data_IF_862184581007
#
_entry.id   IF_862184581007
#
_cell.length_a   1.000
_cell.length_b   1.000
_cell.length_c   1.000
_cell.angle_alpha   90.00
_cell.angle_beta   90.00
_cell.angle_gamma   90.00
#
_symmetry.space_group_name_H-M   'P 1'
#
loop_
_entity.id
_entity.type
_entity.pdbx_description
1 polymer ?
#
# COMPACT_ATOMS: atom_id res chain seq x y z
N UNK A 1 -11.53 22.95 -13.45
CA UNK A 1 -10.62 22.35 -13.82
C UNK A 1 -10.54 21.13 -13.71
N UNK A 2 -8.72 20.50 -14.39
CA UNK A 2 -9.06 19.11 -15.18
C UNK A 2 -8.46 18.24 -13.09
N UNK A 3 -8.86 17.45 -13.55
CA UNK A 3 -8.90 15.90 -12.34
C UNK A 3 -7.02 15.65 -12.31
N UNK A 4 -6.57 16.09 -10.79
CA UNK A 4 -5.39 15.41 -11.15
C UNK A 4 -4.76 14.45 -10.08
N UNK A 5 -3.62 13.58 -11.06
CA UNK A 5 -3.32 12.31 -10.16
C UNK A 5 -2.68 12.17 -9.16
N UNK A 6 -3.11 11.59 -8.31
CA UNK A 6 -2.73 11.30 -7.06
C UNK A 6 -1.35 10.49 -6.94
N UNK A 7 0.07 10.72 -6.78
CA UNK A 7 0.97 9.82 -7.11
C UNK A 7 1.33 9.29 -5.31
N UNK A 8 1.39 8.05 -4.90
CA UNK A 8 2.29 7.65 -3.93
C UNK A 8 3.83 7.08 -4.43
N UNK A 9 4.68 6.81 -4.10
CA UNK A 9 5.79 6.06 -3.86
C UNK A 9 5.42 4.94 -3.49
N UNK A 10 5.20 3.49 -3.53
CA UNK A 10 5.54 2.53 -3.51
C UNK A 10 7.01 1.80 -3.06
N UNK A 11 7.35 1.71 -1.85
CA UNK A 11 8.94 1.27 -1.37
C UNK A 11 8.74 -0.52 -1.05
N UNK A 12 10.04 -0.77 -1.50
CA UNK A 12 9.80 -2.20 -1.38
C UNK A 12 11.39 -2.74 -2.20
N UNK A 13 12.21 -3.19 -0.88
CA UNK A 13 13.59 -3.58 -1.23
C UNK A 13 14.36 -2.55 -2.14
N UNK A 14 14.72 -2.96 -3.16
CA UNK A 14 15.53 -2.52 -3.94
C UNK A 14 14.87 -1.74 -5.26
N UNK A 15 13.57 -2.77 -5.32
CA UNK A 15 12.66 -2.37 -6.70
C UNK A 15 11.30 -3.51 -6.68
N UNK A 16 10.26 -3.58 -7.07
CA UNK A 16 9.15 -3.79 -7.66
C UNK A 16 9.80 -5.15 -8.28
N UNK A 17 10.71 -5.12 -9.10
CA UNK A 17 10.96 -6.60 -9.77
C UNK A 17 11.97 -7.37 -8.03
N UNK A 18 11.97 -8.77 -8.62
CA UNK A 18 12.24 -10.03 -7.42
C UNK A 18 13.78 -10.01 -7.72
N UNK A 19 14.23 -9.54 -9.23
CA UNK A 19 15.79 -9.52 -8.97
C UNK A 19 16.45 -7.79 -9.04
N UNK A 20 15.83 -6.91 -8.71
CA UNK A 20 16.32 -5.60 -8.43
C UNK A 20 17.30 -5.53 -8.02
N UNK A 21 17.24 -5.99 -6.72
CA UNK A 21 18.78 -6.10 -6.20
C UNK A 21 19.85 -6.57 -6.82
N UNK A 22 19.90 -7.51 -7.49
CA UNK A 22 20.64 -7.95 -8.51
C UNK A 22 21.42 -6.84 -9.88
N UNK A 23 20.47 -6.00 -9.49
CA UNK A 23 20.80 -4.80 -10.95
C UNK A 23 21.66 -3.56 -10.56
N UNK A 24 22.65 -3.65 -11.55
CA UNK A 24 23.85 -2.30 -11.23
C UNK A 24 23.52 -1.07 -10.67
N UNK A 25 22.29 -0.98 -10.78
CA UNK A 25 21.84 0.84 -10.99
C UNK A 25 20.75 0.90 -9.89
N UNK A 26 21.05 -0.65 -9.41
CA UNK A 26 20.12 -0.40 -7.87
C UNK A 26 20.78 0.45 -6.52
N UNK A 27 20.08 0.28 -5.25
CA UNK A 27 20.91 1.05 -4.53
C UNK A 27 21.84 0.09 -3.76
N UNK A 28 23.15 0.78 -4.10
CA UNK A 28 24.22 -0.44 -3.07
C UNK A 28 24.18 -0.65 -1.81
N UNK A 29 23.36 0.47 -1.00
CA UNK A 29 23.20 0.59 0.36
C UNK A 29 22.26 -0.82 1.17
N UNK A 30 22.93 -0.87 1.87
CA UNK A 30 21.82 -1.91 2.96
C UNK A 30 20.02 -1.35 3.15
N UNK A 31 19.32 -2.74 2.88
CA UNK A 31 17.99 -2.49 2.98
C UNK A 31 17.44 -2.08 4.70
N UNK A 32 18.56 -2.24 5.41
CA UNK A 32 18.46 -1.34 6.98
C UNK A 32 18.89 -0.20 7.25
N UNK A 33 19.13 0.33 6.15
CA UNK A 33 19.82 1.73 5.82
C UNK A 33 19.08 2.73 5.84
N UNK A 34 18.90 3.35 6.84
CA UNK A 34 18.18 4.47 6.99
C UNK A 34 18.22 5.63 5.90
N UNK A 35 19.47 6.04 5.49
CA UNK A 35 19.60 6.96 4.03
C UNK A 35 19.36 6.21 2.93
N UNK A 36 19.13 4.93 2.27
CA UNK A 36 18.35 4.01 1.21
C UNK A 36 16.96 5.05 1.54
N UNK A 37 16.58 4.65 2.24
CA UNK A 37 14.60 5.35 2.60
C UNK A 37 15.08 6.64 3.01
N UNK A 38 15.60 8.08 3.31
CA UNK A 38 15.95 9.47 3.59
C UNK A 38 15.89 9.90 1.95
N UNK A 39 16.97 9.37 0.96
CA UNK A 39 16.65 9.69 -0.37
C UNK A 39 15.72 9.53 -1.30
N UNK A 40 14.94 7.81 -0.76
CA UNK A 40 14.00 8.10 -1.47
C UNK A 40 12.75 8.77 -1.20
N UNK A 41 12.48 8.89 0.38
CA UNK A 41 11.49 10.05 0.55
C UNK A 41 11.54 11.62 -0.16
N UNK A 42 13.09 11.98 0.38
CA UNK A 42 13.08 13.55 -0.26
C UNK A 42 12.89 13.66 -1.89
N UNK A 43 13.42 12.40 -2.61
CA UNK A 43 13.17 12.44 -4.16
C UNK A 43 11.55 12.28 -4.37
N UNK A 44 10.96 11.67 -3.58
CA UNK A 44 9.75 11.60 -4.07
C UNK A 44 9.01 13.20 -3.72
N UNK A 45 9.60 13.68 -2.04
CA UNK A 45 9.06 14.75 -1.72
C UNK A 45 9.14 15.89 -2.71
N UNK A 46 10.66 16.08 -3.41
CA UNK A 46 10.93 17.25 -4.28
C UNK A 46 9.66 16.59 -5.37
N UNK A 47 9.68 15.81 -5.66
CA UNK A 47 8.95 15.70 -6.87
C UNK A 47 7.24 15.95 -6.53
N UNK A 48 6.78 16.38 -5.17
CA UNK A 48 5.33 16.32 -5.19
C UNK A 48 4.36 15.43 -5.14
N UNK A 49 5.12 13.89 -4.64
CA UNK A 49 4.14 13.16 -4.73
C UNK A 49 3.01 13.10 -3.29
N UNK A 50 2.10 12.87 -3.66
CA UNK A 50 1.06 12.33 -2.15
C UNK A 50 1.90 11.78 -0.96
N UNK A 51 2.35 10.72 -1.03
CA UNK A 51 3.17 10.04 0.19
C UNK A 51 4.16 9.20 -0.24
N UNK A 52 4.68 8.54 0.68
CA UNK A 52 5.60 7.18 0.67
C UNK A 52 4.68 5.97 1.04
N UNK A 53 4.48 4.49 0.26
CA UNK A 53 4.09 3.58 1.41
C UNK A 53 5.45 2.56 1.85
N UNK A 54 5.00 2.77 2.31
CA UNK A 54 5.58 1.19 3.47
C UNK A 54 4.44 0.21 3.81
N UNK A 55 4.96 -0.99 3.06
CA UNK A 55 4.44 -2.48 2.86
C UNK A 55 4.97 -3.18 4.10
N UNK A 56 4.27 -4.10 4.77
CA UNK A 56 5.02 -4.81 5.93
C UNK A 56 4.42 -6.40 6.22
N UNK A 57 5.36 -6.96 6.42
CA UNK A 57 5.05 -8.56 6.47
C UNK A 57 5.81 -9.23 7.87
N UNK A 58 5.18 -9.69 8.68
CA UNK A 58 5.30 -10.42 10.05
C UNK A 58 6.15 -11.55 10.46
N UNK A 59 7.02 -11.89 8.86
CA UNK A 59 7.60 -13.39 9.01
C UNK A 59 8.55 -13.45 7.86
N UNK A 60 9.52 -13.93 8.10
CA UNK A 60 10.54 -13.78 6.85
C UNK A 60 9.95 -15.04 6.56
N UNK A 61 10.18 -14.89 4.54
CA UNK A 61 10.22 -16.09 3.94
C UNK A 61 11.03 -16.97 3.68
N UNK A 62 11.29 -17.98 3.68
CA UNK A 62 12.11 -18.96 2.87
C UNK A 62 13.29 -18.90 1.57
N UNK A 63 12.69 -17.75 1.11
CA UNK A 63 13.55 -17.37 -0.16
C UNK A 63 14.51 -16.56 -0.20
N UNK A 64 14.93 -16.39 1.08
CA UNK A 64 15.70 -14.77 1.64
C UNK A 64 17.34 -15.09 1.14
N UNK A 65 17.92 -16.39 0.98
CA UNK A 65 18.79 -16.77 -0.01
C UNK A 65 18.96 -15.86 -1.36
N UNK A 66 18.07 -16.08 -1.83
CA UNK A 66 17.77 -15.33 -3.45
C UNK A 66 16.93 -14.42 -3.70
N UNK A 67 16.12 -13.74 -2.41
CA UNK A 67 15.14 -12.52 -2.64
C UNK A 67 15.96 -11.52 -1.44
N UNK A 68 16.02 -10.35 -1.96
CA UNK A 68 16.35 -9.09 -0.64
C UNK A 68 15.19 -9.27 0.08
N UNK A 69 14.78 -9.49 0.89
CA UNK A 69 13.27 -9.35 1.29
C UNK A 69 13.53 -9.41 2.95
N UNK A 70 14.25 -8.27 3.09
CA UNK A 70 14.70 -7.62 4.52
C UNK A 70 14.34 -6.22 4.97
N UNK A 71 13.64 -5.58 5.72
CA UNK A 71 13.69 -3.92 5.96
C UNK A 71 13.32 -3.79 7.38
N UNK A 72 13.41 -2.25 7.14
CA UNK A 72 12.97 -1.81 8.99
C UNK A 72 11.72 -1.99 9.11
N UNK A 73 11.37 -1.97 10.34
CA UNK A 73 9.43 -2.24 10.42
C UNK A 73 8.95 -0.49 10.11
N UNK A 74 8.22 -0.60 9.60
CA UNK A 74 7.64 0.46 8.90
C UNK A 74 7.24 1.63 9.77
N UNK A 75 6.72 1.19 10.85
CA UNK A 75 6.29 2.46 11.92
C UNK A 75 7.24 3.64 12.64
N UNK A 76 8.10 2.67 13.01
CA UNK A 76 10.04 2.87 13.71
C UNK A 76 10.09 3.61 12.24
N UNK A 77 10.46 3.16 11.37
CA UNK A 77 11.27 4.07 9.99
C UNK A 77 10.28 5.64 9.99
N UNK A 78 8.80 5.63 9.74
CA UNK A 78 8.31 6.52 10.04
C UNK A 78 8.29 7.92 11.02
N UNK A 79 8.73 7.58 12.11
CA UNK A 79 9.14 8.51 13.21
C UNK A 79 10.67 9.03 12.56
N UNK A 80 11.81 8.00 11.98
CA UNK A 80 13.07 9.25 11.34
C UNK A 80 12.77 9.79 9.80
N UNK A 81 11.46 9.51 9.28
CA UNK A 81 11.28 9.93 8.03
C UNK A 81 10.05 11.10 8.31
N UNK A 82 10.25 11.44 9.58
CA UNK A 82 8.97 12.63 9.67
C UNK A 82 9.56 13.68 9.82
N UNK A 83 11.02 13.34 10.42
CA UNK A 83 11.95 14.32 10.98
C UNK A 83 13.13 14.86 10.05
N UNK A 84 13.03 13.91 8.62
CA UNK A 84 13.98 14.04 6.98
C UNK A 84 13.23 14.66 6.77
N UNK A 85 11.97 14.75 6.68
CA UNK A 85 11.23 15.84 5.43
C UNK A 85 9.57 16.43 5.95
N UNK A 86 9.65 16.97 5.14
CA UNK A 86 8.29 18.30 5.11
C UNK A 86 7.21 18.29 5.17
N UNK A 87 6.65 17.68 3.58
CA UNK A 87 4.91 17.87 3.10
C UNK A 87 4.98 16.34 2.76
N UNK A 88 5.80 15.11 2.54
CA UNK A 88 5.33 13.78 2.21
C UNK A 88 4.39 13.13 3.11
N UNK A 89 3.33 12.83 2.63
CA UNK A 89 2.88 11.55 3.35
C UNK A 89 3.58 10.38 3.48
N UNK A 90 3.34 10.02 4.38
CA UNK A 90 3.85 8.80 5.42
C UNK A 90 3.08 7.96 5.87
N UNK A 91 2.95 6.79 4.44
CA UNK A 91 2.03 5.70 5.03
C UNK A 91 2.85 4.20 5.34
N UNK A 92 2.29 3.60 6.69
CA UNK A 92 2.58 2.80 6.93
C UNK A 92 1.70 1.39 7.04
N UNK A 93 1.88 0.37 6.63
CA UNK A 93 1.08 -1.07 6.81
C UNK A 93 1.70 -1.42 8.58
N UNK A 94 0.33 -1.67 9.06
CA UNK A 94 -0.12 -2.01 10.66
C UNK A 94 -1.40 -3.10 10.93
N UNK A 95 -1.02 -4.28 11.56
CA UNK A 95 -1.73 -5.48 11.68
C UNK A 95 -3.05 -5.27 12.50
N UNK A 96 -4.45 -5.03 12.35
CA UNK A 96 -5.37 -5.12 13.33
C UNK A 96 -5.60 -6.30 13.99
N UNK A 97 -4.40 -7.32 13.59
CA UNK A 97 -4.48 -8.87 14.63
C UNK A 97 -3.45 -9.13 15.18
N UNK A 98 -2.14 -8.34 15.24
CA UNK A 98 -1.35 -8.82 16.10
C UNK A 98 -0.42 -7.48 17.42
N UNK A 99 -1.30 -6.52 17.20
CA UNK A 99 -1.16 -5.35 17.92
C UNK A 99 -2.08 -5.01 18.57
N UNK A 100 -2.24 -4.79 19.41
CA UNK A 100 -3.42 -4.36 20.71
C UNK A 100 -3.99 -2.26 20.04
N UNK A 101 -4.66 -2.11 19.96
CA UNK A 101 -5.32 -0.75 19.32
C UNK A 101 -4.93 0.40 20.27
N UNK A 102 -4.88 0.03 21.23
CA UNK A 102 -4.48 1.22 22.36
C UNK A 102 -3.06 1.69 21.93
N UNK A 103 -2.71 0.54 21.34
CA UNK A 103 -1.03 0.66 21.39
C UNK A 103 -0.51 1.41 19.80
N UNK A 104 -1.36 1.15 19.07
CA UNK A 104 -1.27 1.45 17.57
C UNK A 104 -1.95 2.81 17.43
N UNK A 105 -2.75 3.12 18.00
CA UNK A 105 -3.72 4.37 18.20
C UNK A 105 -2.49 5.74 18.95
N UNK A 106 -1.84 5.08 20.08
CA UNK A 106 -0.88 5.59 20.16
C UNK A 106 0.61 6.59 19.73
N UNK A 107 0.92 5.18 18.66
CA UNK A 107 2.21 5.07 18.26
C UNK A 107 1.87 6.20 16.36
N UNK A 108 0.69 6.06 16.03
CA UNK A 108 0.20 6.21 15.06
C UNK A 108 -0.29 8.31 15.17
N UNK A 109 -0.95 8.17 16.89
CA UNK A 109 -1.07 9.82 16.96
C UNK A 109 0.28 10.32 17.30
N UNK A 110 1.29 10.03 17.78
CA UNK A 110 2.61 10.92 18.19
C UNK A 110 3.42 10.65 16.98
N UNK A 111 3.67 9.88 15.95
CA UNK A 111 3.96 9.75 14.88
C UNK A 111 2.88 11.10 14.15
N UNK A 112 1.45 11.53 14.31
CA UNK A 112 0.50 12.34 13.34
C UNK A 112 1.25 13.54 13.64
N UNK A 113 1.32 14.16 15.11
CA UNK A 113 1.97 14.89 15.96
C UNK A 113 3.57 15.60 15.35
N UNK A 114 4.63 14.44 15.64
CA UNK A 114 6.03 14.96 15.20
C UNK A 114 5.83 14.83 13.58
N UNK A 115 5.13 14.36 12.45
CA UNK A 115 4.89 14.46 10.84
C UNK A 115 4.42 16.29 11.05
N UNK A 116 3.56 16.70 11.80
CA UNK A 116 2.40 17.96 11.73
C UNK A 116 1.13 17.49 10.46
N UNK A 117 0.68 16.53 11.03
CA UNK A 117 -0.38 15.53 10.21
C UNK A 117 -0.13 15.12 8.66
N UNK A 118 1.04 14.35 8.42
CA UNK A 118 0.98 13.46 7.38
C UNK A 118 1.35 12.19 7.80
N UNK A 119 0.74 11.21 8.26
CA UNK A 119 0.82 9.80 8.33
C UNK A 119 -0.18 9.53 7.91
N UNK A 120 -0.56 8.16 7.12
CA UNK A 120 -1.34 7.62 6.87
C UNK A 120 -1.05 5.81 7.33
N UNK A 121 -2.35 4.96 7.76
CA UNK A 121 -1.80 3.99 7.93
C UNK A 121 -2.84 2.82 7.14
N UNK A 122 -1.88 2.28 6.92
CA UNK A 122 -2.42 0.73 5.93
C UNK A 122 -2.99 -0.55 6.54
N UNK A 123 -4.25 -0.63 6.58
CA UNK A 123 -4.81 -1.53 7.67
C UNK A 123 -5.02 -3.14 6.81
N UNK A 124 -4.35 -3.50 7.59
CA UNK A 124 -4.05 -5.11 7.37
C UNK A 124 -4.05 -6.30 8.42
N UNK A 125 -5.55 -6.96 7.84
CA UNK A 125 -6.15 -7.82 9.15
C UNK A 125 -5.24 -9.53 8.86
N UNK A 126 -3.87 -8.92 8.27
CA UNK A 126 -3.07 -10.23 8.56
C UNK A 126 -3.85 -11.80 7.35
N UNK A 127 -2.64 -12.33 7.03
CA UNK A 127 -2.84 -13.58 5.98
C UNK A 127 -1.89 -15.03 6.25
N UNK A 128 -1.09 -14.80 6.64
CA UNK A 128 0.10 -15.26 6.86
C UNK A 128 -0.03 -16.35 8.10
N UNK A 129 0.20 -17.89 7.81
CA UNK A 129 0.02 -18.77 8.51
C UNK A 129 1.35 -18.32 9.54
N UNK A 130 2.92 -18.23 9.14
CA UNK A 130 4.07 -17.84 9.27
C UNK A 130 3.80 -16.90 10.70
N UNK A 131 3.59 -15.94 10.43
CA UNK A 131 2.84 -14.51 11.08
C UNK A 131 2.17 -15.01 12.24
N UNK A 132 1.34 -15.90 12.12
CA UNK A 132 0.65 -16.04 13.25
C UNK A 132 1.56 -16.72 14.34
N UNK A 133 2.53 -17.82 13.96
CA UNK A 133 3.19 -18.62 15.27
C UNK A 133 4.12 -17.58 15.62
N UNK A 134 4.56 -16.47 15.22
CA UNK A 134 5.50 -15.44 15.79
C UNK A 134 5.02 -14.85 17.02
N UNK A 135 3.20 -15.05 16.88
CA UNK A 135 2.41 -13.68 17.94
C UNK A 135 1.88 -15.40 18.49
N UNK A 136 2.03 -16.20 18.83
CA UNK A 136 1.95 -17.37 19.50
C UNK A 136 0.44 -18.57 19.11
N UNK A 137 -0.12 -17.57 18.06
CA UNK A 137 -1.02 -18.28 17.63
C UNK A 137 -0.44 -19.47 16.97
N UNK A 138 -1.67 -21.23 16.85
CA UNK A 138 -1.11 -22.32 16.36
C UNK A 138 -1.43 -22.40 14.95
N UNK A 139 -2.60 -21.50 14.92
CA UNK A 139 -3.27 -21.47 13.72
C UNK A 139 -3.94 -20.09 13.44
N UNK A 140 -4.41 -19.86 12.16
CA UNK A 140 -4.35 -18.48 11.34
C UNK A 140 -5.63 -18.51 11.80
N UNK A 141 -6.27 -17.24 12.43
CA UNK A 141 -7.92 -16.96 12.83
C UNK A 141 -8.60 -16.89 11.01
N UNK A 142 -9.15 -17.24 11.26
CA UNK A 142 -10.55 -17.12 9.83
C UNK A 142 -10.48 -16.16 9.05
N UNK A 143 -10.87 -15.96 7.54
CA UNK A 143 -10.91 -14.66 7.29
C UNK A 143 -12.74 -13.87 7.96
N UNK A 144 -13.86 -14.91 7.83
CA UNK A 144 -14.32 -14.15 8.61
C UNK A 144 -14.36 -13.26 9.89
N UNK A 145 -13.21 -13.99 11.27
CA UNK A 145 -13.22 -13.43 12.28
C UNK A 145 -12.07 -12.41 12.12
N UNK A 146 -11.10 -12.30 11.72
CA UNK A 146 -10.39 -11.27 10.97
C UNK A 146 -11.26 -10.16 10.97
N UNK A 147 -11.59 -9.94 10.05
CA UNK A 147 -12.61 -8.57 9.26
C UNK A 147 -13.55 -8.60 10.27
N UNK A 148 -14.10 -9.37 11.42
CA UNK A 148 -14.92 -9.12 12.65
C UNK A 148 -14.22 -8.54 13.40
N UNK A 149 -12.67 -8.45 13.90
CA UNK A 149 -12.02 -8.57 14.93
C UNK A 149 -11.68 -7.00 14.29
N UNK A 150 -11.54 -7.14 13.22
CA UNK A 150 -10.99 -5.47 12.10
C UNK A 150 -11.85 -4.55 12.65
N UNK A 151 -12.94 -4.99 12.27
CA UNK A 151 -14.52 -3.32 12.38
C UNK A 151 -14.57 -3.14 13.38
N UNK A 152 -14.33 -4.41 14.93
CA UNK A 152 -14.34 -3.56 16.25
C UNK A 152 -12.83 -2.73 16.12
N UNK A 153 -12.29 -3.42 16.36
CA UNK A 153 -10.31 -2.56 15.81
C UNK A 153 -10.55 -0.87 15.69
N UNK A 154 -11.43 -0.71 14.45
CA UNK A 154 -11.41 0.39 13.96
C UNK A 154 -12.59 1.37 14.84
N UNK A 155 -13.59 0.95 15.36
CA UNK A 155 -14.63 1.67 16.52
C UNK A 155 -13.47 1.82 17.63
N UNK A 156 -13.05 1.15 17.89
CA UNK A 156 -11.63 1.44 19.03
C UNK A 156 -10.71 2.30 19.16
N UNK A 157 -9.97 2.52 17.69
CA UNK A 157 -9.02 3.42 17.55
C UNK A 157 -9.46 4.70 16.55
N UNK A 158 -10.90 4.66 16.15
CA UNK A 158 -11.02 6.42 15.60
C UNK A 158 -11.82 6.88 17.32
N UNK A 159 -12.10 6.16 18.04
CA UNK A 159 -12.63 6.69 19.14
C UNK A 159 -11.56 7.18 20.38
N UNK A 160 -10.24 6.51 20.26
CA UNK A 160 -9.56 7.10 21.00
C UNK A 160 -8.80 8.21 20.73
N UNK A 161 -8.93 8.40 19.12
CA UNK A 161 -7.91 9.80 18.80
C UNK A 161 -8.84 10.56 18.71
N UNK A 162 -10.22 10.18 19.19
CA UNK A 162 -11.47 11.42 19.13
C UNK A 162 -11.60 11.55 20.72
N UNK A 163 -11.34 10.90 21.76
CA UNK A 163 -10.94 10.82 23.43
C UNK A 163 -10.73 12.41 23.84
N UNK A 164 -10.02 13.20 22.94
CA UNK A 164 -9.87 14.62 23.22
C UNK A 164 -10.44 15.42 22.16
N UNK A 165 -11.06 16.59 22.74
CA UNK A 165 -11.57 17.43 21.94
C UNK A 165 -10.23 18.50 21.12
N UNK A 166 -11.08 19.28 20.09
CA UNK A 166 -9.25 20.12 19.73
C UNK A 166 -8.64 20.73 20.43
N UNK A 167 -9.55 21.47 21.40
CA UNK A 167 -9.28 22.72 22.26
C UNK A 167 -9.31 22.35 23.50
N UNK A 168 -8.98 21.08 23.64
CA UNK A 168 -8.49 20.62 24.89
C UNK A 168 -7.65 20.73 25.68
N UNK A 169 -6.03 21.07 25.18
CA UNK A 169 -4.95 21.50 25.75
C UNK A 169 -5.41 23.37 25.56
N UNK A 170 -5.00 23.95 27.15
CA UNK A 170 -4.98 25.74 27.13
C UNK A 170 -3.56 25.40 27.22
N UNK A 171 -2.62 24.75 28.22
CA UNK A 171 -1.02 25.19 28.20
C UNK A 171 -1.35 26.88 29.61
N UNK A 172 -2.80 27.02 29.82
CA UNK A 172 -2.13 28.21 30.79
C UNK A 172 -1.55 28.16 31.97
N UNK A 173 -0.63 29.13 32.11
CA UNK A 173 0.07 28.82 33.16
C UNK A 173 -0.16 29.60 34.37
N UNK A 174 -0.75 31.15 34.00
CA UNK A 174 -1.10 32.16 35.25
C UNK A 174 -2.42 31.24 35.99
N UNK A 175 -3.33 30.62 34.83
CA UNK A 175 -4.38 30.03 35.96
C UNK A 175 -4.21 28.50 36.22
N UNK A 176 -2.84 27.92 35.96
CA UNK A 176 -2.42 26.59 36.63
C UNK A 176 -3.47 25.42 35.74
N UNK A 177 -3.87 26.50 34.84
CA UNK A 177 -4.71 24.74 33.69
C UNK A 177 -4.01 24.29 32.44
N UNK A 178 -4.15 23.24 32.39
CA UNK A 178 -3.02 22.59 31.08
C UNK A 178 -4.40 22.34 30.36
N UNK A 179 -5.56 21.94 31.01
CA UNK A 179 -6.52 20.92 29.63
C UNK A 179 -7.71 21.68 30.67
N UNK A 180 -8.83 21.94 29.24
CA UNK A 180 -10.47 22.28 29.72
C UNK A 180 -11.16 21.21 30.46
N UNK A 181 -11.74 21.56 31.30
CA UNK A 181 -11.93 20.62 32.25
C UNK A 181 -13.53 19.71 31.28
N UNK A 182 -13.80 19.03 31.56
CA UNK A 182 -14.81 18.23 30.12
C UNK A 182 -14.70 17.53 28.62
N UNK A 183 -13.41 18.02 28.66
CA UNK A 183 -12.75 17.84 27.12
C UNK A 183 -12.69 17.16 26.73
N UNK A 184 -12.00 16.00 28.05
CA UNK A 184 -11.13 14.48 27.26
C UNK A 184 -12.31 13.95 28.21
N UNK A 185 -12.46 12.46 27.50
CA UNK A 185 -13.25 11.69 27.43
C UNK A 185 -12.84 10.09 27.43
N UNK A 186 -13.35 9.08 28.44
CA UNK A 186 -13.08 7.75 28.44
C UNK A 186 -13.92 7.22 27.48
N UNK A 187 -13.39 6.30 26.75
CA UNK A 187 -14.31 5.36 25.80
C UNK A 187 -14.97 4.40 26.76
N UNK A 188 -14.49 3.95 27.84
CA UNK A 188 -15.38 2.58 28.00
C UNK A 188 -15.73 1.38 27.39
N UNK A 189 -15.19 0.95 26.10
CA UNK A 189 -15.25 0.30 25.17
C UNK A 189 -15.66 -1.00 26.04
N UNK A 190 -16.19 -2.20 25.30
CA UNK A 190 -16.56 -3.45 26.20
C UNK A 190 -17.34 -4.03 24.95
N UNK A 191 -16.59 -4.57 24.15
CA UNK A 191 -17.05 -5.46 22.67
C UNK A 191 -16.60 -6.81 22.94
N UNK A 192 -17.04 -7.75 21.77
CA UNK A 192 -17.10 -8.58 21.72
C UNK A 192 -14.81 -9.15 21.84
N UNK A 193 -14.19 -8.54 20.94
CA UNK A 193 -13.14 -8.44 20.61
C UNK A 193 -11.90 -7.29 21.99
N UNK A 194 -12.65 -6.37 22.20
CA UNK A 194 -11.89 -5.86 23.22
C UNK A 194 -12.36 -4.86 24.11
N UNK A 195 -11.99 -4.67 24.79
CA UNK A 195 -11.87 -3.75 26.25
C UNK A 195 -11.19 -2.70 26.84
N UNK A 196 -11.45 -1.78 26.34
CA UNK A 196 -10.26 -0.43 26.07
C UNK A 196 -11.20 0.87 27.31
N UNK A 197 -10.48 1.19 28.51
CA UNK A 197 -11.21 2.11 29.05
C UNK A 197 -11.07 3.22 28.89
N UNK A 198 -9.52 3.60 27.88
CA UNK A 198 -9.52 5.30 27.34
C UNK A 198 -9.58 6.17 28.91
N UNK A 199 -9.23 7.29 28.56
CA UNK A 199 -9.08 7.65 27.36
C UNK A 199 -7.40 7.63 26.34
N UNK A 200 -7.00 8.10 25.25
CA UNK A 200 -5.79 7.86 24.55
C UNK A 200 -5.35 9.09 25.41
N UNK A 201 -3.47 8.78 25.52
CA UNK A 201 -2.79 9.85 26.26
C UNK A 201 -2.31 10.80 25.66
N UNK A 202 -2.57 11.08 24.30
CA UNK A 202 -2.23 11.80 23.32
C UNK A 202 -3.34 12.41 22.93
N UNK A 203 -3.05 13.52 22.93
CA UNK A 203 -4.06 14.91 22.17
C UNK A 203 -4.58 14.33 20.59
N UNK A 204 -5.56 14.91 19.95
CA UNK A 204 -6.36 14.49 18.60
C UNK A 204 -5.17 14.88 18.09
N UNK A 205 -5.21 13.82 16.48
CA UNK A 205 -4.00 14.49 15.99
C UNK A 205 -4.28 15.89 14.93
N UNK A 206 -3.62 16.33 14.65
CA UNK A 206 -3.09 17.43 13.43
C UNK A 206 -4.37 17.58 12.19
N UNK A 207 -4.49 16.16 11.73
CA UNK A 207 -5.12 16.07 10.84
C UNK A 207 -6.49 14.95 11.14
N UNK A 208 -6.50 15.76 12.57
CA UNK A 208 -7.68 14.76 13.09
C UNK A 208 -7.95 13.11 13.34
N UNK A 209 -6.98 12.49 12.41
CA UNK A 209 -6.74 11.21 12.70
C UNK A 209 -6.38 10.56 11.32
N UNK A 210 -5.21 9.85 11.50
CA UNK A 210 -4.38 9.41 10.53
C UNK A 210 -4.88 9.21 9.13
N UNK A 211 -4.87 9.23 8.05
CA UNK A 211 -5.27 8.70 6.58
C UNK A 211 -5.54 7.16 6.53
N UNK A 212 -6.48 6.70 6.68
CA UNK A 212 -6.72 5.39 6.22
C UNK A 212 -6.73 4.70 4.85
N UNK A 213 -5.78 3.97 4.80
CA UNK A 213 -5.34 3.13 3.24
C UNK A 213 -5.98 1.98 3.51
N UNK A 214 -6.29 0.92 2.94
CA UNK A 214 -6.63 -0.66 2.52
C UNK A 214 -6.25 -1.21 0.99
N UNK A 215 -6.08 -2.45 1.15
CA UNK A 215 -5.71 -3.29 0.06
C UNK A 215 -6.64 -4.84 -0.44
N UNK A 216 -7.82 -4.70 0.68
CA UNK A 216 -8.26 -5.72 0.20
C UNK A 216 -9.16 -5.94 -1.13
N UNK A 217 -9.18 -6.90 -2.06
CA UNK A 217 -9.68 -7.16 -2.93
C UNK A 217 -11.05 -8.55 -2.86
N UNK A 218 -11.26 -9.31 -1.64
CA UNK A 218 -12.07 -9.87 -1.76
C UNK A 218 -13.31 -9.07 -1.21
N UNK A 219 -15.13 -9.79 -1.59
CA UNK A 219 -16.05 -8.84 -1.31
C UNK A 219 -16.21 -8.56 0.35
N UNK A 220 -15.96 -9.40 1.24
CA UNK A 220 -15.68 -8.52 2.55
C UNK A 220 -14.50 -7.41 2.54
N UNK A 221 -13.57 -7.77 1.83
CA UNK A 221 -12.13 -6.71 2.09
C UNK A 221 -12.43 -5.48 1.30
N UNK A 222 -13.89 -5.41 0.20
CA UNK A 222 -14.10 -4.20 -0.40
C UNK A 222 -14.98 -3.43 0.17
N UNK A 223 -15.90 -4.21 1.06
CA UNK A 223 -17.27 -3.52 2.19
C UNK A 223 -16.36 -2.96 3.27
N UNK A 224 -15.22 -3.81 3.49
CA UNK A 224 -14.72 -2.78 4.66
C UNK A 224 -14.08 -1.68 3.96
N UNK A 225 -13.34 -1.81 3.72
CA UNK A 225 -12.83 -0.45 2.72
C UNK A 225 -13.55 0.53 2.10
N UNK A 226 -15.22 0.29 1.77
CA UNK A 226 -15.94 1.55 1.77
C UNK A 226 -16.18 1.61 2.28
N UNK A 227 -16.65 1.03 3.55
CA UNK A 227 -16.60 1.59 4.80
C UNK A 227 -15.61 2.30 6.11
N UNK A 228 -14.47 2.32 5.65
CA UNK A 228 -13.59 2.93 6.31
C UNK A 228 -12.17 3.31 5.59
N UNK A 229 -11.77 3.11 4.22
CA UNK A 229 -10.47 3.66 3.39
C UNK A 229 -11.04 4.79 2.79
N UNK A 230 -9.66 5.80 2.81
CA UNK A 230 -9.76 7.39 2.34
C UNK A 230 -8.99 7.08 1.00
N UNK A 231 -7.76 6.39 1.13
CA UNK A 231 -6.75 5.75 -0.14
C UNK A 231 -7.19 4.09 -0.39
N UNK A 232 -7.69 3.42 -1.61
CA UNK A 232 -7.13 1.93 -1.68
C UNK A 232 -6.38 1.54 -2.61
N UNK A 233 -5.65 0.92 -2.45
CA UNK A 233 -4.37 -0.03 -2.87
C UNK A 233 -4.94 -1.08 -3.66
N UNK A 234 -4.74 -1.23 -5.02
CA UNK A 234 -5.43 -2.49 -5.19
C UNK A 234 -4.18 -2.91 -6.41
N UNK A 235 -4.97 -4.61 -6.82
CA UNK A 235 -3.19 -5.26 -7.82
C UNK A 235 -4.95 -4.97 -9.04
N UNK A 236 -4.25 -4.51 -10.15
CA UNK A 236 -5.17 -4.47 -11.48
C UNK A 236 -4.07 -4.95 -12.62
N UNK A 237 -4.16 -5.86 -13.18
CA UNK A 237 -3.48 -6.42 -14.39
C UNK A 237 -3.82 -6.16 -15.78
N UNK A 238 -5.01 -5.45 -16.05
CA UNK A 238 -5.84 -5.11 -17.14
C UNK A 238 -7.16 -3.91 -16.79
N UNK A 239 -7.28 -2.87 -17.51
CA UNK A 239 -7.91 -1.49 -17.78
C UNK A 239 -9.29 -1.88 -17.11
N UNK A 240 -9.63 -2.98 -18.14
CA UNK A 240 -11.69 -3.27 -17.84
C UNK A 240 -11.63 -4.27 -15.87
N UNK A 241 -10.72 -4.73 -15.96
CA UNK A 241 -10.94 -4.47 -14.18
C UNK A 241 -10.54 -3.80 -13.21
N UNK A 242 -9.85 -2.89 -13.67
CA UNK A 242 -9.74 -1.85 -12.59
C UNK A 242 -10.90 -0.85 -12.82
N UNK A 243 -11.59 -0.56 -14.43
CA UNK A 243 -12.77 -0.11 -14.41
C UNK A 243 -14.02 -0.40 -13.66
N UNK A 244 -14.18 -1.90 -13.65
CA UNK A 244 -15.02 -2.55 -12.90
C UNK A 244 -14.90 -2.86 -11.60
N UNK A 245 -13.09 -2.72 -10.77
CA UNK A 245 -13.27 -2.47 -9.07
C UNK A 245 -13.58 -1.04 -8.84
N UNK A 246 -13.01 -0.18 -9.44
CA UNK A 246 -13.28 1.41 -9.61
C UNK A 246 -15.13 1.51 -9.27
N UNK A 247 -15.22 1.22 -9.90
CA UNK A 247 -16.89 1.55 -9.96
C UNK A 247 -18.27 0.77 -8.97
N UNK A 248 -17.36 -0.83 -8.56
CA UNK A 248 -18.21 -1.58 -7.54
C UNK A 248 -17.71 -0.60 -6.39
N UNK A 249 -16.67 -0.07 -6.07
CA UNK A 249 -15.60 0.12 -4.99
C UNK A 249 -17.03 1.70 -4.50
N UNK A 250 -16.57 2.72 -5.58
CA UNK A 250 -17.69 4.08 -5.51
C UNK A 250 -18.67 3.34 -5.28
N UNK A 251 -19.48 2.84 -5.47
CA UNK A 251 -20.57 2.24 -5.81
C UNK A 251 -21.28 1.47 -3.83
N UNK A 252 -20.01 0.82 -3.61
CA UNK A 252 -19.86 0.38 -2.07
C UNK A 252 -19.82 1.10 -0.94
N UNK A 253 -19.35 2.72 -1.22
CA UNK A 253 -19.10 3.72 -0.98
C UNK A 253 -20.49 4.23 -0.82
N UNK A 254 -20.68 4.96 -1.52
CA UNK A 254 -22.18 5.24 -1.62
C UNK A 254 -23.09 4.57 -0.84
N UNK A 255 -23.10 3.30 -1.02
CA UNK A 255 -24.28 2.46 -0.43
C UNK A 255 -23.71 2.41 1.49
N UNK A 256 -22.82 2.93 1.61
CA UNK A 256 -22.15 3.32 2.87
C UNK A 256 -22.34 4.33 3.36
N UNK A 257 -23.23 5.25 2.88
CA UNK A 257 -23.54 6.58 3.19
C UNK A 257 -22.27 7.53 3.09
N UNK A 258 -20.97 7.25 2.60
CA UNK A 258 -19.73 7.86 2.60
C UNK A 258 -20.02 8.85 0.85
N UNK A 259 -19.63 9.86 0.61
CA UNK A 259 -18.81 10.62 -0.62
C UNK A 259 -18.20 9.64 -1.09
N UNK A 260 -18.11 9.29 -2.47
CA UNK A 260 -17.38 8.15 -3.10
C UNK A 260 -16.28 8.93 -3.36
N UNK A 261 -16.03 10.30 -3.68
CA UNK A 261 -15.01 11.26 -4.69
C UNK A 261 -14.29 11.28 -3.12
N UNK A 262 -14.40 11.11 -2.37
CA UNK A 262 -12.99 11.09 -1.04
C UNK A 262 -13.01 9.53 -0.68
N UNK A 263 -12.86 9.15 -1.62
CA UNK A 263 -12.24 7.56 -1.79
C UNK A 263 -11.47 7.44 -2.82
N UNK A 264 -9.44 8.04 -2.57
CA UNK A 264 -9.07 7.74 -3.76
C UNK A 264 -8.76 6.27 -4.18
N UNK A 265 -8.83 5.80 -5.16
CA UNK A 265 -8.14 4.43 -5.69
C UNK A 265 -6.98 4.41 -6.57
N UNK A 266 -6.16 3.99 -5.88
CA UNK A 266 -4.16 3.69 -6.46
C UNK A 266 -4.09 2.75 -6.93
N UNK A 267 -4.85 1.82 -8.11
CA UNK A 267 -4.00 0.96 -8.72
C UNK A 267 -2.35 0.69 -8.59
N UNK A 268 -1.56 0.07 -8.36
CA UNK A 268 -0.37 -0.10 -8.43
C UNK A 268 0.30 -0.20 -10.41
N UNK A 269 1.37 0.61 -10.05
CA UNK A 269 2.05 0.58 -11.36
C UNK A 269 3.10 0.61 -11.50
N UNK A 270 3.84 0.21 -12.17
CA UNK A 270 5.49 -0.46 -12.28
C UNK A 270 6.10 -0.35 -13.84
N UNK A 271 6.14 0.99 -14.38
CA UNK A 271 6.73 1.27 -15.52
C UNK A 271 8.16 0.78 -15.59
N UNK A 272 9.03 0.38 -16.45
CA UNK A 272 10.11 0.08 -17.11
C UNK A 272 10.04 1.75 -17.74
N UNK A 273 11.06 2.53 -17.73
CA UNK A 273 11.10 3.66 -18.93
C UNK A 273 12.59 3.75 -19.44
N UNK A 274 12.41 3.90 -20.45
CA UNK A 274 13.33 3.80 -21.78
C UNK A 274 13.32 5.08 -22.70
N UNK A 275 14.24 5.55 -23.62
CA UNK A 275 13.94 6.49 -24.18
C UNK A 275 13.13 5.98 -25.49
N UNK A 276 13.28 4.75 -26.07
CA UNK A 276 12.82 4.24 -27.10
C UNK A 276 12.24 2.90 -26.28
N UNK A 277 11.35 2.56 -27.72
CA UNK A 277 10.45 1.26 -27.31
C UNK A 277 11.42 -0.04 -27.41
N UNK A 278 12.38 -0.10 -28.43
CA UNK A 278 13.34 -1.60 -28.13
C UNK A 278 14.72 -0.71 -26.88
N UNK A 279 14.88 0.35 -26.13
CA UNK A 279 15.59 0.02 -25.20
C UNK A 279 14.64 -0.42 -24.18
N UNK A 280 13.59 -0.18 -24.25
CA UNK A 280 12.84 -0.82 -22.76
C UNK A 280 12.39 -2.05 -23.17
N UNK A 281 12.17 -2.77 -24.29
CA UNK A 281 12.21 -4.23 -24.27
C UNK A 281 13.74 -4.72 -24.22
N UNK A 282 14.87 -4.33 -24.41
CA UNK A 282 15.71 -4.93 -23.58
C UNK A 282 16.28 -4.74 -22.28
N UNK A 283 16.16 -3.75 -21.86
CA UNK A 283 15.62 -3.33 -20.11
C UNK A 283 15.04 -4.37 -19.62
N UNK A 284 13.71 -5.04 -20.13
CA UNK A 284 12.60 -6.15 -19.45
C UNK A 284 13.78 -7.29 -19.50
N UNK A 285 14.31 -7.09 -20.78
CA UNK A 285 15.12 -8.95 -21.00
C UNK A 285 16.65 -8.88 -19.91
N UNK A 286 17.07 -7.78 -20.29
CA UNK A 286 17.96 -7.74 -18.81
C UNK A 286 17.82 -7.88 -17.44
N UNK A 287 16.29 -7.13 -16.79
CA UNK A 287 16.18 -7.21 -15.69
C UNK A 287 15.71 -8.76 -15.63
N UNK A 288 15.32 -9.53 -16.08
CA UNK A 288 14.34 -10.82 -16.30
C UNK A 288 15.39 -11.37 -16.28
N UNK A 289 16.62 -10.92 -17.12
CA UNK A 289 17.28 -11.82 -17.08
C UNK A 289 18.34 -12.68 -15.70
N UNK A 290 18.10 -11.80 -14.93
CA UNK A 290 18.82 -11.10 -13.19
C UNK A 290 17.94 -12.10 -12.79
N UNK A 291 16.56 -12.81 -12.68
CA UNK A 291 15.84 -13.47 -12.12
C UNK A 291 16.09 -15.00 -12.09
N UNK A 292 16.21 -15.62 -10.89
CA UNK A 292 16.41 -17.22 -10.27
C UNK A 292 15.71 -17.39 -10.84
N UNK A 293 15.70 -18.61 -11.55
CA UNK A 293 14.48 -19.55 -12.23
C UNK A 293 13.59 -20.37 -11.29
N UNK A 294 14.51 -20.99 -9.83
CA UNK A 294 13.89 -21.86 -8.87
C UNK A 294 13.23 -20.73 -7.87
N UNK A 295 13.58 -19.87 -7.71
CA UNK A 295 12.30 -18.69 -7.10
C UNK A 295 11.13 -18.50 -7.76
N UNK A 296 11.36 -18.41 -9.57
CA UNK A 296 10.21 -18.51 -10.20
C UNK A 296 9.13 -19.70 -10.04
N UNK A 297 9.68 -20.78 -10.01
CA UNK A 297 9.29 -22.41 -9.87
C UNK A 297 8.45 -22.46 -8.58
N UNK A 298 9.26 -21.94 -7.56
CA UNK A 298 8.68 -21.83 -5.93
C UNK A 298 7.29 -20.84 -5.79
N UNK A 299 7.48 -19.82 -6.40
CA UNK A 299 6.19 -19.17 -6.44
C UNK A 299 5.03 -19.77 -7.36
N UNK A 300 5.33 -20.24 -8.40
CA UNK A 300 4.84 -20.56 -9.85
C UNK A 300 4.01 -22.05 -8.63
N UNK A 301 4.75 -22.54 -8.26
CA UNK A 301 4.01 -23.63 -7.24
C UNK A 301 2.97 -23.52 -6.31
N UNK A 302 3.80 -22.23 -5.82
CA UNK A 302 2.59 -21.66 -4.61
C UNK A 302 1.18 -21.15 -5.12
N UNK A 303 1.32 -21.09 -6.59
CA UNK A 303 0.22 -20.61 -7.32
C UNK A 303 -0.62 -21.43 -7.43
N UNK A 304 -0.53 -22.85 -7.53
CA UNK A 304 -1.08 -24.12 -7.92
C UNK A 304 -1.01 -25.32 -6.79
N UNK A 305 -1.30 -24.22 -5.73
CA UNK A 305 -1.32 -25.50 -4.60
C UNK A 305 -0.52 -26.14 -3.35
N UNK A 306 1.32 -26.01 -3.99
CA UNK A 306 1.90 -27.11 -4.26
C UNK A 306 2.54 -27.58 -5.48
N UNK A 307 1.77 -27.98 -6.50
CA UNK A 307 2.21 -28.54 -7.54
C UNK A 307 3.51 -28.35 -7.64
N UNK A 308 4.28 -29.56 -8.14
CA UNK A 308 5.46 -29.29 -8.68
C UNK A 308 5.86 -29.18 -9.99
N UNK A 309 6.34 -28.22 -10.37
CA UNK A 309 6.99 -27.63 -11.62
C UNK A 309 8.07 -27.96 -12.15
N UNK A 310 8.92 -28.69 -11.61
CA UNK A 310 10.50 -29.37 -11.60
C UNK A 310 10.91 -29.97 -12.75
N UNK A 311 9.87 -30.90 -12.85
CA UNK A 311 9.87 -31.71 -14.73
C UNK A 311 9.68 -30.99 -15.62
N UNK A 312 9.54 -29.59 -15.48
CA UNK A 312 9.44 -28.96 -16.89
C UNK A 312 10.76 -28.25 -17.35
N UNK A 313 11.01 -28.51 -18.43
CA UNK A 313 12.63 -27.66 -18.40
C UNK A 313 12.45 -26.11 -19.05
N UNK A 314 13.03 -25.36 -19.07
CA UNK A 314 13.17 -23.95 -18.66
C UNK A 314 12.87 -23.56 -20.30
N UNK A 315 13.36 -23.73 -21.10
CA UNK A 315 12.93 -23.54 -22.51
C UNK A 315 12.05 -23.76 -23.45
N UNK A 316 11.71 -24.78 -22.77
CA UNK A 316 10.38 -25.61 -23.15
C UNK A 316 8.75 -24.62 -23.67
N UNK A 317 8.27 -24.93 -24.88
CA UNK A 317 7.38 -23.79 -24.48
C UNK A 317 6.17 -24.66 -24.02
N UNK A 318 5.51 -24.21 -22.98
CA UNK A 318 4.19 -24.45 -22.28
C UNK A 318 3.14 -24.34 -22.96
N UNK A 319 2.11 -25.36 -22.48
CA UNK A 319 0.54 -25.76 -23.08
C UNK A 319 -0.19 -25.78 -21.32
N UNK A 320 -1.54 -25.39 -21.47
CA UNK A 320 -2.34 -25.44 -20.87
C UNK A 320 -2.41 -27.39 -20.16
N UNK A 321 -1.95 -28.33 -20.79
CA UNK A 321 -1.85 -29.45 -20.43
C UNK A 321 -0.65 -29.54 -19.17
N UNK A 322 0.61 -28.83 -19.35
CA UNK A 322 1.25 -28.62 -18.19
C UNK A 322 0.78 -27.86 -17.02
N UNK A 323 -0.50 -27.69 -16.71
CA UNK A 323 -0.82 -27.01 -15.59
C UNK A 323 -2.23 -27.74 -14.64
N UNK A 324 -2.10 -27.81 -13.31
CA UNK A 324 -3.64 -28.27 -12.69
C UNK A 324 -4.19 -27.43 -13.23
N UNK A 325 -5.63 -28.53 -13.31
CA UNK A 325 -6.66 -27.04 -13.70
C UNK A 325 -6.96 -26.01 -12.56
N UNK A 326 -7.38 -24.87 -13.05
CA UNK A 326 -7.23 -24.00 -12.29
C UNK A 326 -8.71 -23.74 -11.13
N UNK A 327 -10.28 -24.53 -11.12
CA UNK A 327 -11.06 -24.93 -10.59
C UNK A 327 -10.58 -25.43 -9.55
N UNK A 328 -9.91 -26.51 -9.07
CA UNK A 328 -9.27 -27.07 -8.37
C UNK A 328 -8.20 -26.60 -7.23
N UNK A 329 -7.82 -25.24 -7.55
CA UNK A 329 -7.10 -24.47 -6.71
C UNK A 329 -7.64 -23.84 -5.72
N UNK A 330 -8.27 -24.17 -4.78
CA UNK A 330 -9.15 -23.14 -3.86
C UNK A 330 -8.10 -21.71 -2.84
N UNK A 331 -7.35 -21.77 -3.40
CA UNK A 331 -6.44 -20.61 -2.29
C UNK A 331 -6.14 -19.57 -3.48
N UNK A 332 -6.05 -19.88 -4.98
CA UNK A 332 -5.53 -19.08 -5.94
C UNK A 332 -6.01 -18.87 -6.98
N UNK A 333 -7.70 -19.98 -7.17
CA UNK A 333 -8.43 -20.12 -8.80
C UNK A 333 -8.16 -18.82 -9.34
N UNK A 334 -8.25 -17.82 -9.03
CA UNK A 334 -8.37 -16.56 -10.20
C UNK A 334 -6.90 -16.25 -10.90
N UNK A 335 -5.96 -16.52 -9.91
CA UNK A 335 -4.63 -16.16 -10.14
C UNK A 335 -4.00 -17.54 -11.42
N UNK A 336 -4.96 -19.01 -10.90
CA UNK A 336 -4.31 -19.91 -12.02
C UNK A 336 -4.73 -19.66 -13.17
N UNK A 337 -6.23 -19.46 -13.00
CA UNK A 337 -6.51 -19.30 -14.20
C UNK A 337 -6.16 -17.92 -15.15
N UNK A 338 -5.69 -16.94 -14.71
CA UNK A 338 -4.71 -15.73 -15.35
C UNK A 338 -3.57 -16.67 -16.34
N UNK A 339 -2.78 -17.91 -15.25
CA UNK A 339 -2.04 -17.95 -15.53
C UNK A 339 -1.94 -19.04 -16.83
N UNK A 340 -2.74 -19.85 -16.79
CA UNK A 340 -3.14 -20.63 -17.90
C UNK A 340 -3.62 -19.97 -19.00
N UNK A 341 -4.82 -18.93 -18.90
CA UNK A 341 -4.91 -18.28 -20.47
C UNK A 341 -4.02 -17.68 -20.64
N UNK A 342 -2.62 -17.24 -19.95
CA UNK A 342 -2.01 -16.46 -20.80
C UNK A 342 -0.92 -17.59 -21.40
N UNK A 343 -0.92 -18.62 -20.54
CA UNK A 343 -0.02 -20.24 -21.43
C UNK A 343 -0.73 -20.44 -22.75
N UNK A 344 -2.29 -20.67 -22.89
CA UNK A 344 -3.01 -21.01 -24.27
C UNK A 344 -2.47 -19.87 -24.97
N UNK A 345 -2.55 -18.52 -24.66
CA UNK A 345 -2.75 -17.66 -25.97
C UNK A 345 -1.71 -17.29 -26.23
N UNK A 346 -0.21 -17.29 -25.54
CA UNK A 346 1.24 -16.79 -25.83
C UNK A 346 2.12 -17.93 -26.20
N UNK A 347 1.74 -19.03 -25.45
CA UNK A 347 2.71 -20.38 -25.48
C UNK A 347 4.04 -20.16 -24.78
N UNK A 348 4.36 -18.93 -23.59
CA UNK A 348 5.51 -18.88 -23.43
C UNK A 348 6.06 -19.77 -23.35
N UNK A 349 7.96 -20.32 -23.35
CA UNK A 349 8.52 -20.85 -22.55
C UNK A 349 8.44 -20.69 -21.24
N UNK A 350 8.68 -21.61 -19.90
CA UNK A 350 8.87 -21.64 -18.51
C UNK A 350 9.71 -20.99 -18.52
N UNK A 351 10.73 -20.80 -18.61
CA UNK A 351 11.64 -19.07 -18.44
C UNK A 351 10.45 -17.85 -18.60
N UNK A 352 9.96 -17.86 -20.23
CA UNK A 352 9.41 -16.38 -20.38
C UNK A 352 8.52 -16.26 -19.46
N UNK A 353 7.57 -17.33 -18.81
CA UNK A 353 6.53 -17.63 -18.25
C UNK A 353 7.31 -16.84 -16.56
N UNK A 354 7.98 -17.34 -15.79
CA UNK A 354 8.44 -17.32 -14.79
C UNK A 354 8.95 -15.46 -14.48
N UNK A 355 9.74 -15.13 -15.78
CA UNK A 355 10.42 -14.09 -15.62
C UNK A 355 9.37 -12.72 -15.93
N UNK A 356 7.84 -13.34 -16.31
CA UNK A 356 6.38 -12.44 -16.62
C UNK A 356 6.22 -12.25 -15.14
N UNK A 357 6.24 -13.04 -14.42
CA UNK A 357 5.97 -13.54 -13.07
C UNK A 357 6.82 -12.81 -12.03
N UNK A 358 8.05 -12.50 -12.49
CA UNK A 358 8.92 -11.81 -11.68
C UNK A 358 8.55 -10.91 -11.32
N UNK A 359 7.80 -9.99 -12.23
CA UNK A 359 7.76 -7.73 -11.83
C UNK A 359 6.29 -7.96 -11.16
N UNK A 360 6.54 -6.76 -10.18
CA UNK A 360 5.38 -6.14 -9.69
C UNK A 360 4.32 -6.81 -8.57
N UNK A 361 4.76 -8.00 -8.46
CA UNK A 361 3.59 -9.20 -7.58
C UNK A 361 2.29 -9.07 -7.90
N UNK A 362 2.20 -8.99 -9.30
CA UNK A 362 0.20 -8.70 -10.11
C UNK A 362 -0.04 -7.97 -10.05
N UNK A 363 0.44 -6.40 -9.97
CA UNK A 363 0.31 -5.17 -10.42
C UNK A 363 0.66 -4.61 -11.75
N UNK A 364 -0.04 -3.99 -12.60
CA UNK A 364 0.34 -3.78 -14.05
C UNK A 364 1.78 -3.14 -14.45
N UNK A 365 2.39 -4.24 -15.35
CA UNK A 365 4.04 -3.84 -15.54
C UNK A 365 3.60 -3.31 -16.89
N UNK A 366 4.57 -2.16 -17.35
CA UNK A 366 4.53 -1.52 -18.51
C UNK A 366 6.06 -1.64 -18.70
N UNK A 367 6.53 -1.49 -19.37
CA UNK A 367 7.64 -0.81 -20.51
C UNK A 367 7.87 0.33 -21.68
N UNK A 368 7.98 1.08 -21.55
CA UNK A 368 8.12 2.02 -23.20
C UNK A 368 9.31 3.42 -22.76
N UNK A 369 8.11 4.18 -23.65
CA UNK A 369 8.75 5.62 -23.44
C UNK A 369 7.75 6.55 -22.32
N UNK A 370 8.84 7.99 -22.33
CA UNK A 370 8.31 8.43 -21.21
C UNK A 370 6.50 8.90 -21.51
N UNK A 371 6.50 9.05 -22.89
CA UNK A 371 5.14 9.58 -23.72
C UNK A 371 4.09 8.88 -23.21
N UNK A 372 4.94 7.41 -24.03
CA UNK A 372 3.49 6.37 -23.68
C UNK A 372 3.14 6.17 -22.23
N UNK A 373 3.96 6.46 -21.16
CA UNK A 373 3.34 6.12 -19.92
C UNK A 373 2.89 6.74 -19.33
N UNK A 374 2.84 8.49 -19.53
CA UNK A 374 2.14 9.75 -19.26
C UNK A 374 0.65 9.23 -19.92
N UNK A 375 0.83 8.91 -21.53
CA UNK A 375 -0.64 8.48 -22.12
C UNK A 375 -1.21 7.42 -21.05
N UNK A 376 -0.53 6.30 -21.17
CA UNK A 376 -1.26 5.21 -19.90
C UNK A 376 -1.96 5.70 -18.63
N UNK A 377 -1.40 6.36 -17.89
CA UNK A 377 -1.89 6.98 -16.99
C UNK A 377 -2.68 7.95 -17.35
N UNK A 378 -2.85 8.89 -18.12
CA UNK A 378 -3.59 10.23 -18.45
C UNK A 378 -5.17 9.41 -18.96
N UNK A 379 -5.27 8.46 -19.67
CA UNK A 379 -6.19 7.19 -20.31
C UNK A 379 -7.05 6.71 -18.63
N UNK A 380 -6.04 6.06 -18.23
CA UNK A 380 -6.67 5.41 -16.78
C UNK A 380 -7.45 6.28 -16.05
N UNK A 381 -7.04 7.89 -15.60
CA UNK A 381 -7.77 8.35 -15.26
C UNK A 381 -8.82 9.22 -15.49
N UNK A 382 -8.53 9.22 -17.08
CA UNK A 382 -10.16 10.03 -17.74
C UNK A 382 -10.71 8.99 -17.62
N UNK A 383 -10.72 7.27 -18.06
CA UNK A 383 -12.02 6.59 -18.19
C UNK A 383 -12.35 5.88 -16.98
N UNK A 384 -11.93 6.60 -15.80
CA UNK A 384 -12.46 5.89 -14.33
C UNK A 384 -12.22 4.44 -14.07
N UNK A 385 -10.89 4.60 -14.36
CA UNK A 385 -10.08 3.38 -13.89
C UNK A 385 -9.22 3.53 -12.91
N UNK A 386 -8.77 4.64 -12.23
CA UNK A 386 -7.80 5.41 -11.39
C UNK A 386 -8.28 6.59 -10.80
N UNK A 387 -7.75 6.71 -9.70
CA UNK A 387 -7.57 8.33 -8.84
C UNK A 387 -6.35 8.51 -9.36
N UNK A 388 -5.39 8.16 -9.47
CA UNK A 388 -3.86 7.81 -9.28
C UNK A 388 -3.16 6.62 -9.03
N UNK A 389 -1.97 6.28 -8.68
CA UNK A 389 -1.26 5.67 -8.98
C UNK A 389 -0.50 5.29 -7.72
N UNK A 390 -0.13 4.01 -6.82
CA UNK A 390 0.84 3.53 -6.17
C UNK A 390 2.09 3.19 -7.26
N UNK A 391 3.41 4.53 -7.45
CA UNK A 391 4.23 3.63 -8.33
C UNK A 391 4.91 3.21 -7.56
N UNK A 392 5.48 2.27 -8.51
CA UNK A 392 6.70 0.82 -8.07
C UNK A 392 7.40 0.41 -9.06
N UNK A 393 8.79 1.32 -8.89
CA UNK A 393 9.81 1.39 -9.70
C UNK A 393 9.94 -0.29 -9.25
N UNK A 394 10.28 -0.93 -10.67
CA UNK A 394 10.89 -2.13 -10.92
C UNK A 394 12.54 -1.86 -10.41
N UNK A 395 13.31 -0.89 -10.50
CA UNK A 395 14.62 -1.11 -9.88
C UNK A 395 14.70 0.35 -8.99
N UNK A 396 14.87 0.54 -8.01
CA UNK A 396 15.54 1.91 -6.65
C UNK A 396 16.67 2.32 -6.71
N UNK A 397 17.10 3.45 -6.98
CA UNK A 397 16.13 4.45 -7.56
C UNK A 397 16.12 4.84 -8.95
N UNK A 398 16.66 3.84 -9.69
CA UNK A 398 16.61 4.28 -10.92
C UNK A 398 15.54 4.53 -11.56
N UNK A 399 14.25 3.52 -11.41
CA UNK A 399 13.42 3.97 -12.17
C UNK A 399 12.12 5.09 -11.82
N UNK A 400 12.88 5.17 -10.73
CA UNK A 400 12.34 6.62 -10.20
C UNK A 400 12.66 7.74 -10.14
N UNK A 401 13.99 7.68 -10.55
CA UNK A 401 14.54 8.96 -11.32
C UNK A 401 14.23 9.13 -12.78
N UNK A 402 14.21 8.23 -13.11
CA UNK A 402 13.70 8.10 -14.84
C UNK A 402 11.90 8.75 -15.09
N UNK A 403 11.22 8.09 -13.77
CA UNK A 403 9.94 8.79 -13.67
C UNK A 403 10.08 9.86 -13.64
N UNK A 404 10.54 10.94 -12.68
CA UNK A 404 10.90 12.31 -11.95
C UNK A 404 11.38 12.98 -12.97
N UNK A 405 11.97 12.76 -13.73
CA UNK A 405 13.10 13.37 -14.62
C UNK A 405 12.14 12.92 -16.23
N UNK A 406 11.24 12.67 -16.74
CA UNK A 406 10.99 12.28 -17.95
C UNK A 406 9.70 11.90 -17.90
N UNK A 407 9.02 11.38 -17.34
CA UNK A 407 7.35 10.90 -17.04
C UNK A 407 7.13 12.39 -16.19
N UNK A 408 7.18 13.17 -15.27
CA UNK A 408 6.44 13.74 -14.14
C UNK A 408 6.13 15.24 -15.22
N UNK A 409 7.44 15.80 -15.90
CA UNK A 409 7.32 17.02 -17.00
C UNK A 409 5.94 17.01 -17.71
N UNK A 410 5.88 15.45 -18.80
CA UNK A 410 4.45 15.30 -19.17
C UNK A 410 3.38 15.53 -18.78
N UNK A 411 3.55 14.73 -17.63
CA UNK A 411 2.10 14.85 -16.60
C UNK A 411 1.52 16.46 -16.11
N UNK A 412 3.03 16.90 -15.89
CA UNK A 412 2.35 18.34 -15.56
C UNK A 412 1.94 19.18 -16.59
N UNK A 413 2.58 19.44 -17.91
CA UNK A 413 2.51 19.84 -19.16
C UNK A 413 1.25 19.44 -19.41
N UNK A 414 0.71 18.54 -19.09
CA UNK A 414 -0.50 18.37 -19.54
C UNK A 414 -1.68 18.74 -18.11
N UNK A 415 -1.46 19.02 -17.17
CA UNK A 415 -2.26 19.82 -15.85
C UNK A 415 -2.47 18.98 -15.52
N UNK A 416 -2.03 17.55 -15.36
CA UNK A 416 -2.58 16.20 -14.83
C UNK A 416 -1.77 15.51 -13.36
N UNK A 417 -0.77 16.71 -13.20
CA UNK A 417 -0.29 16.33 -11.82
C UNK A 417 0.18 17.72 -11.11
N UNK A 418 0.36 18.40 -10.10
CA UNK A 418 0.76 19.39 -9.10
C UNK A 418 2.53 18.94 -9.94
N UNK A 419 2.40 20.91 -9.79
CA UNK A 419 4.04 21.57 -9.77
C UNK A 419 4.77 21.48 -8.19
N UNK A 420 3.53 21.77 -7.16
CA UNK A 420 3.98 21.88 -6.12
C UNK A 420 3.16 21.43 -4.84
N UNK A 421 3.27 21.39 -3.80
CA UNK A 421 2.54 20.86 -2.70
C UNK A 421 1.35 22.53 -2.59
N UNK A 422 0.40 22.17 -2.60
CA UNK A 422 -0.90 23.39 -1.83
C UNK A 422 -1.24 23.32 -0.69
N UNK A 423 -0.84 22.20 0.13
CA UNK A 423 -1.11 21.56 1.84
C UNK A 423 0.33 21.47 2.05
N UNK A 424 0.02 20.89 3.93
CA UNK A 424 1.27 20.87 4.58
C UNK A 424 0.49 19.62 5.17
N UNK A 425 -0.38 18.56 5.19
CA UNK A 425 -0.87 17.43 5.86
C UNK A 425 -1.42 16.31 4.47
N UNK A 426 -1.27 15.08 5.03
CA UNK A 426 -1.50 13.87 3.81
C UNK A 426 -3.20 13.52 3.06
N UNK A 427 -4.06 14.28 4.17
CA UNK A 427 -5.70 14.61 3.55
C UNK A 427 -5.37 15.69 2.97
N UNK A 428 -4.71 17.15 2.93
CA UNK A 428 -4.76 18.24 1.60
C UNK A 428 -4.46 17.79 0.80
N UNK A 429 -3.00 16.59 0.76
CA UNK A 429 -2.68 16.51 -0.71
C UNK A 429 -3.75 15.56 -1.53
N UNK A 430 -3.86 14.63 -0.59
CA UNK A 430 -5.45 13.57 -1.37
C UNK A 430 -6.94 14.88 -1.55
N UNK A 431 -7.17 15.85 -0.86
CA UNK A 431 -8.10 16.77 -0.93
C UNK A 431 -9.22 15.85 -0.04
N UNK A 432 -8.83 15.17 1.07
CA UNK A 432 -9.51 15.20 1.66
C UNK A 432 -10.32 15.96 2.63
N UNK A 433 -11.29 16.32 3.71
CA UNK A 433 -11.53 16.98 4.40
C UNK A 433 -11.20 16.30 5.83
N UNK A 434 -10.12 17.41 7.12
CA UNK A 434 -10.37 16.87 8.44
C UNK A 434 -11.59 16.18 9.17
N UNK A 435 -11.37 14.59 9.41
CA UNK A 435 -12.58 14.38 10.20
C UNK A 435 -13.05 15.24 11.87
N UNK A 436 -14.41 15.76 11.43
CA UNK A 436 -14.56 16.10 12.95
C UNK A 436 -14.57 15.40 14.19
N UNK A 437 -14.79 15.80 15.30
CA UNK A 437 -14.46 15.26 16.17
C UNK A 437 -15.75 14.40 16.49
N UNK A 438 -16.08 12.69 16.75
CA UNK A 438 -16.94 12.17 17.23
C UNK A 438 -16.94 11.40 19.07
N UNK A 439 -17.55 12.42 19.76
CA UNK A 439 -17.90 12.01 21.13
C UNK A 439 -18.78 11.33 21.19
N UNK A 440 -18.24 9.60 21.59
CA UNK A 440 -18.88 8.57 21.23
C UNK A 440 -20.24 8.67 22.55
N UNK A 441 -21.27 7.93 22.32
CA UNK A 441 -22.28 8.05 23.04
C UNK A 441 -22.51 7.82 24.20
N UNK A 442 -22.16 8.65 25.38
CA UNK A 442 -22.28 7.71 26.62
C UNK A 442 -20.71 8.00 27.19
N UNK A 443 -19.94 8.78 26.47
CA UNK A 443 -18.77 9.23 26.57
C UNK A 443 -18.36 10.05 27.98
N UNK A 444 -17.58 9.07 29.05
CA UNK A 444 -17.68 10.26 30.36
C UNK A 444 -16.23 11.04 30.59
N UNK A 445 -16.82 12.59 30.50
CA UNK A 445 -15.77 13.66 31.06
C UNK A 445 -14.57 12.83 31.95
N UNK A 446 -13.16 13.47 31.88
CA UNK A 446 -12.61 13.22 33.33
C UNK A 446 -12.03 14.90 33.45
#
# INVERSE_FOLDING_TARGET
MSRQLHLNLFVHSRGHHEASWRHPKASPLALTDFEFHRELARKAEDAAFDSIFLADTLSMSGEVAHTARSWLEPVTLLGALAAATSKIGLIATASTTYTEPFNLARQFASLDHISKGRIGWNIVTSWSVAAAHNYGDEVQVSHADRYARAEEYMAVAKALWDSWADDAVLDDRPAGRYAKPGSIHALDHAGKHYRVAGPLNVPRCPQGRPVFVQAGSSETGRDFAARHAEVVFTAQLEKGTAQAFYADLKARATKAGRNPERVAILPGFSPLIADTQEEAERLVLELNGLADPEVGRKRLSGRFGGFDFGHLELDRPLTAADFPDPDTVEAARSRAATIVGLVERERPTLRQLLAKLAGARGHYTFAGTPEQTADFMAEWLRDGAADGFNLMPPVLPWMLDAFIERVLPILRKRGLFREAYSGSTLRAHYGLARPAPEVPPGARPI
#
